data_IF_920086157545
#
_entry.id   IF_920086157545
#
_cell.length_a   1.000
_cell.length_b   1.000
_cell.length_c   1.000
_cell.angle_alpha   90.00
_cell.angle_beta   90.00
_cell.angle_gamma   90.00
#
_symmetry.space_group_name_H-M   'P 1'
#
loop_
_entity.id
_entity.type
_entity.pdbx_description
1 polymer ?
#
# COMPACT_ATOMS: atom_id res chain seq x y z
N UNK A 1 -19.48 -29.13 -30.58
CA UNK A 1 -19.94 -28.99 -29.58
C UNK A 1 -18.98 -28.75 -28.49
N UNK A 2 -17.67 -29.98 -28.45
CA UNK A 2 -16.18 -29.41 -28.03
C UNK A 2 -15.65 -28.31 -27.79
N UNK A 3 -15.75 -27.16 -29.14
CA UNK A 3 -14.93 -26.40 -29.21
C UNK A 3 -15.27 -25.41 -28.45
N UNK A 4 -16.48 -24.75 -28.31
CA UNK A 4 -17.35 -23.56 -27.40
C UNK A 4 -16.70 -23.61 -26.26
N UNK A 5 -16.49 -24.42 -25.41
CA UNK A 5 -16.79 -24.99 -23.93
C UNK A 5 -15.24 -24.50 -23.55
N UNK A 6 -14.14 -24.55 -24.41
CA UNK A 6 -12.54 -24.39 -24.30
C UNK A 6 -12.46 -22.67 -24.46
N UNK A 7 -13.17 -21.66 -25.53
CA UNK A 7 -12.99 -20.12 -25.43
C UNK A 7 -13.30 -19.77 -24.69
N UNK A 8 -14.76 -20.37 -24.13
CA UNK A 8 -15.33 -19.39 -22.79
C UNK A 8 -14.22 -19.48 -21.43
N UNK A 9 -13.48 -20.39 -21.36
CA UNK A 9 -12.46 -21.06 -20.59
C UNK A 9 -11.23 -19.62 -20.42
N UNK A 10 -10.65 -19.83 -21.55
CA UNK A 10 -9.43 -18.93 -21.71
C UNK A 10 -9.89 -17.32 -21.35
N UNK A 11 -11.39 -17.00 -22.17
CA UNK A 11 -11.88 -15.69 -21.73
C UNK A 11 -12.07 -15.24 -19.86
N UNK A 12 -12.29 -16.15 -18.98
CA UNK A 12 -12.23 -16.16 -17.72
C UNK A 12 -11.37 -16.08 -17.45
N UNK A 13 -9.76 -16.70 -17.87
CA UNK A 13 -8.49 -16.61 -17.49
C UNK A 13 -7.89 -15.31 -17.68
N UNK A 14 -8.55 -14.20 -18.70
CA UNK A 14 -7.75 -12.91 -19.15
C UNK A 14 -8.46 -12.23 -18.19
N UNK A 15 -9.66 -12.26 -17.93
CA UNK A 15 -10.53 -11.22 -17.20
C UNK A 15 -10.12 -11.38 -15.79
N UNK A 16 -9.50 -12.21 -15.40
CA UNK A 16 -8.69 -12.54 -14.01
C UNK A 16 -7.47 -11.85 -13.66
N UNK A 17 -6.60 -11.75 -14.83
CA UNK A 17 -5.45 -11.07 -14.58
C UNK A 17 -5.22 -9.76 -15.11
N UNK A 18 -6.47 -9.20 -15.72
CA UNK A 18 -6.23 -7.85 -15.80
C UNK A 18 -7.25 -7.33 -14.52
N UNK A 19 -7.47 -7.75 -13.62
CA UNK A 19 -8.60 -7.20 -12.20
C UNK A 19 -7.34 -7.08 -11.38
N UNK A 20 -6.35 -8.18 -10.90
CA UNK A 20 -5.08 -8.31 -10.35
C UNK A 20 -4.34 -7.38 -10.66
N UNK A 21 -4.13 -6.93 -12.16
CA UNK A 21 -3.04 -6.02 -12.57
C UNK A 21 -3.40 -4.36 -12.15
N UNK A 22 -5.02 -3.88 -12.38
CA UNK A 22 -5.01 -2.75 -12.12
C UNK A 22 -5.56 -2.57 -10.66
N UNK A 23 -5.33 -3.35 -9.54
CA UNK A 23 -4.69 -3.14 -7.97
C UNK A 23 -3.52 -2.73 -7.45
N UNK A 24 -2.63 -3.57 -8.54
CA UNK A 24 -1.17 -3.37 -8.37
C UNK A 24 -0.56 -1.86 -8.88
N UNK A 25 -0.69 -1.53 -10.33
CA UNK A 25 0.27 -0.60 -10.77
C UNK A 25 0.09 1.09 -10.85
N UNK A 26 -0.57 1.23 -9.98
CA UNK A 26 -1.35 2.79 -10.62
C UNK A 26 -1.25 3.95 -9.30
N UNK A 27 -1.59 3.88 -8.21
CA UNK A 27 -1.47 4.60 -7.48
C UNK A 27 -0.68 4.59 -6.21
N UNK A 28 -0.40 5.67 -5.90
CA UNK A 28 0.63 6.02 -4.90
C UNK A 28 0.27 5.89 -3.47
N UNK A 29 0.95 5.70 -2.22
CA UNK A 29 0.20 6.01 -1.12
C UNK A 29 -0.08 7.26 -0.53
N UNK A 30 -0.54 8.12 -0.67
CA UNK A 30 -1.03 9.61 -0.17
C UNK A 30 -1.11 9.33 1.06
N UNK A 31 -0.30 11.27 1.72
CA UNK A 31 0.00 11.44 3.26
C UNK A 31 -0.78 10.74 4.56
N UNK A 32 -0.70 10.08 5.80
CA UNK A 32 -1.59 9.54 6.33
C UNK A 32 -1.73 7.78 6.19
N UNK A 33 -1.50 7.63 4.74
CA UNK A 33 -2.04 6.01 4.46
C UNK A 33 -1.53 5.12 5.00
N UNK A 34 -1.42 3.80 5.41
CA UNK A 34 -0.59 2.99 6.17
C UNK A 34 0.44 2.24 4.93
N UNK A 35 1.52 2.04 5.17
CA UNK A 35 2.89 1.77 4.37
C UNK A 35 3.39 0.55 5.08
N UNK A 36 2.45 0.05 6.20
CA UNK A 36 3.45 -0.97 6.28
C UNK A 36 3.80 -2.57 5.83
N UNK A 37 2.67 -3.06 4.83
CA UNK A 37 2.80 -3.78 3.66
C UNK A 37 3.46 -3.48 2.69
N UNK A 38 3.85 -1.95 2.27
CA UNK A 38 4.39 -1.69 1.00
C UNK A 38 5.23 -0.19 1.50
N UNK A 39 6.16 -0.83 1.95
CA UNK A 39 7.08 0.71 2.42
C UNK A 39 7.70 1.58 1.90
N UNK A 40 7.64 1.07 0.02
CA UNK A 40 7.60 1.72 -1.13
C UNK A 40 6.90 2.63 -1.82
N UNK A 41 5.37 2.15 -1.31
CA UNK A 41 4.28 2.62 -1.76
C UNK A 41 4.09 3.78 -1.75
N UNK A 42 4.52 4.62 -0.81
CA UNK A 42 4.39 6.29 -0.50
C UNK A 42 4.31 7.28 -1.61
N UNK A 43 3.77 8.70 -2.13
CA UNK A 43 3.54 9.35 -2.95
C UNK A 43 5.30 9.86 -2.89
N UNK A 44 5.60 10.35 -4.16
CA UNK A 44 6.57 11.30 -3.94
C UNK A 44 6.70 12.21 -2.64
N UNK A 45 7.35 12.65 -2.58
CA UNK A 45 8.00 13.45 -1.17
C UNK A 45 7.33 12.99 0.10
N UNK A 46 6.93 12.05 0.11
CA UNK A 46 6.70 10.97 1.38
C UNK A 46 7.38 10.26 1.63
N UNK A 47 7.68 9.86 2.69
CA UNK A 47 8.53 8.48 3.12
C UNK A 47 7.60 7.32 3.91
N UNK A 48 7.59 6.05 4.31
CA UNK A 48 7.31 5.80 5.37
C UNK A 48 8.09 5.75 6.33
N UNK A 49 7.28 6.05 7.37
CA UNK A 49 8.04 6.24 8.52
C UNK A 49 7.35 5.47 9.48
N UNK A 50 8.21 4.10 10.62
CA UNK A 50 7.74 3.25 11.16
C UNK A 50 7.59 3.23 12.66
N UNK A 51 6.86 3.09 13.94
CA UNK A 51 6.91 2.92 14.87
C UNK A 51 6.53 1.55 15.54
N UNK A 52 6.99 1.24 16.64
CA UNK A 52 6.45 0.22 17.13
C UNK A 52 5.39 0.37 18.43
N UNK A 53 4.01 -0.17 18.01
CA UNK A 53 3.43 0.46 18.47
C UNK A 53 2.95 -0.63 19.93
N UNK A 54 2.76 -0.25 21.17
CA UNK A 54 2.69 -0.53 22.31
C UNK A 54 1.08 -0.37 22.73
N UNK A 55 0.01 -1.70 23.29
CA UNK A 55 -1.16 -1.21 23.79
C UNK A 55 -0.67 -1.81 25.62
N UNK A 56 -1.33 -0.96 26.27
CA UNK A 56 -1.07 -1.24 27.64
C UNK A 56 0.70 -1.56 28.23
N UNK A 57 1.15 -1.04 27.70
CA UNK A 57 3.16 -1.93 28.09
C UNK A 57 3.58 -2.87 27.19
N UNK A 58 2.43 -3.82 26.12
CA UNK A 58 2.63 -4.73 25.45
C UNK A 58 2.98 -4.44 23.94
N UNK A 59 4.05 -5.22 23.50
CA UNK A 59 4.33 -4.80 22.26
C UNK A 59 3.28 -5.50 21.09
N UNK A 60 2.71 -4.76 20.36
CA UNK A 60 1.55 -4.82 19.43
C UNK A 60 2.21 -5.59 18.13
N UNK A 61 3.66 -4.95 17.87
CA UNK A 61 3.79 -4.65 16.28
C UNK A 61 4.39 -3.48 15.97
N UNK A 62 4.63 -3.64 14.47
CA UNK A 62 5.34 -2.02 14.18
C UNK A 62 4.28 -1.84 13.15
N UNK A 63 4.21 -0.67 13.04
CA UNK A 63 2.80 -0.06 12.03
C UNK A 63 3.54 1.31 11.80
N UNK A 64 3.35 1.31 10.37
CA UNK A 64 3.98 2.67 9.83
C UNK A 64 2.85 3.71 8.63
N UNK A 65 3.33 4.65 8.44
CA UNK A 65 2.85 5.99 8.02
C UNK A 65 3.44 6.33 6.69
N UNK A 66 2.90 7.09 5.42
CA UNK A 66 3.67 7.47 4.78
C UNK A 66 3.32 9.36 5.26
N UNK A 67 4.85 10.03 5.65
CA UNK A 67 4.89 10.82 6.16
C UNK A 67 5.90 11.70 5.10
N UNK A 68 5.89 12.89 5.21
CA UNK A 68 6.64 14.07 4.50
C UNK A 68 8.16 13.97 4.80
N UNK A 69 9.09 13.92 3.73
CA UNK A 69 10.45 13.75 3.89
C UNK A 69 11.08 14.92 3.85
N UNK A 70 12.47 15.12 5.07
CA UNK A 70 12.84 16.71 4.50
C UNK A 70 12.53 17.62 5.68
N UNK A 71 11.58 17.40 6.05
CA UNK A 71 10.99 18.26 7.20
C UNK A 71 11.85 18.62 8.98
N UNK A 72 12.07 19.54 9.40
CA UNK A 72 12.73 20.30 10.51
C UNK A 72 11.32 20.69 11.16
N UNK A 73 10.75 19.94 12.35
CA UNK A 73 10.08 20.46 13.09
C UNK A 73 10.63 21.05 14.34
N UNK A 74 10.53 22.23 14.73
CA UNK A 74 11.41 22.99 15.78
C UNK A 74 9.69 23.06 16.68
N UNK A 75 9.94 23.00 17.95
CA UNK A 75 8.87 23.26 18.72
C UNK A 75 8.67 24.99 18.70
N UNK A 76 7.38 25.38 18.40
CA UNK A 76 7.05 26.81 18.63
C UNK A 76 7.41 27.54 19.64
N UNK A 77 8.33 28.64 19.96
CA UNK A 77 8.25 29.12 20.87
C UNK A 77 7.03 29.37 21.92
N UNK A 78 7.15 28.76 22.84
CA UNK A 78 5.47 29.44 23.61
C UNK A 78 5.85 31.11 23.92
#
# INVERSE_FOLDING_TARGET
MKLIIFTGLALLLIVSLIDVEAQNEGACLPRGSVCTTNHAGCCSKLGCDCYRRFEKGVEKGQKCWCIPTGLRYSKEKE
#
